data_IF_331605896290
#
_entry.id   IF_331605896290
#
_cell.length_a   1.000
_cell.length_b   1.000
_cell.length_c   1.000
_cell.angle_alpha   90.00
_cell.angle_beta   90.00
_cell.angle_gamma   90.00
#
_symmetry.space_group_name_H-M   'P 1'
#
loop_
_entity.id
_entity.type
_entity.pdbx_description
1 polymer ?
#
# COMPACT_ATOMS: atom_id res chain seq x y z
N UNK A 1 3.37 -4.88 15.44
CA UNK A 1 2.89 -6.23 14.39
C UNK A 1 1.45 -5.41 13.31
N UNK A 2 2.05 -5.72 12.49
CA UNK A 2 0.89 -4.70 11.96
C UNK A 2 -0.50 -6.04 11.95
N UNK A 3 -1.87 -5.76 12.13
CA UNK A 3 -2.21 -6.51 12.19
C UNK A 3 -3.44 -6.38 10.94
N UNK A 4 -2.92 -6.99 9.94
CA UNK A 4 -3.54 -6.86 8.81
C UNK A 4 -4.71 -8.20 8.82
N UNK A 5 -5.92 -7.68 8.19
CA UNK A 5 -7.14 -8.57 8.10
C UNK A 5 -6.86 -9.44 6.54
N UNK A 6 -5.99 -9.53 6.20
CA UNK A 6 -5.74 -10.57 5.20
C UNK A 6 -5.22 -12.28 5.99
N UNK A 7 -4.39 -11.88 6.44
CA UNK A 7 -3.53 -13.07 6.77
C UNK A 7 -4.58 -14.18 7.34
N UNK A 8 -4.29 -15.31 6.17
CA UNK A 8 -5.57 -16.95 6.58
C UNK A 8 -6.37 -16.62 5.27
N UNK A 9 -6.55 -15.22 4.97
CA UNK A 9 -7.78 -15.79 3.38
C UNK A 9 -7.10 -15.52 1.93
N UNK A 10 -8.13 -15.93 1.41
CA UNK A 10 -7.88 -16.34 -0.23
C UNK A 10 -7.91 -15.40 -1.10
N UNK A 11 -7.18 -14.23 -1.58
CA UNK A 11 -7.32 -13.85 -2.68
C UNK A 11 -7.35 -14.38 -4.40
N UNK A 12 -8.31 -13.95 -4.42
CA UNK A 12 -8.51 -14.20 -5.87
C UNK A 12 -8.90 -12.87 -6.98
N UNK A 13 -8.55 -12.07 -6.42
CA UNK A 13 -8.25 -11.18 -7.21
C UNK A 13 -8.04 -9.63 -6.99
N UNK A 14 -7.23 -8.47 -7.42
CA UNK A 14 -6.39 -7.00 -7.21
C UNK A 14 -6.98 -5.89 -7.92
N UNK A 15 -7.28 -5.00 -7.41
CA UNK A 15 -7.31 -3.91 -8.36
C UNK A 15 -6.35 -2.50 -7.55
N UNK A 16 -5.99 -1.65 -8.14
CA UNK A 16 -5.79 -0.13 -7.95
C UNK A 16 -6.48 0.89 -8.23
N UNK A 17 -6.58 1.80 -7.47
CA UNK A 17 -7.17 3.04 -7.56
C UNK A 17 -6.52 3.71 -8.08
N UNK A 18 -7.06 4.55 -9.46
CA UNK A 18 -6.52 5.33 -10.06
C UNK A 18 -5.33 6.22 -10.08
N UNK A 19 -6.24 6.71 -8.87
CA UNK A 19 -5.10 7.67 -8.29
C UNK A 19 -3.71 7.09 -7.78
N UNK A 20 -3.97 5.95 -7.29
CA UNK A 20 -2.82 5.07 -6.28
C UNK A 20 -2.62 5.07 -4.95
N UNK A 21 -4.05 5.66 -4.45
CA UNK A 21 -3.79 5.89 -3.00
C UNK A 21 -4.48 4.83 -2.36
N UNK A 22 -5.14 4.08 -3.16
CA UNK A 22 -5.74 2.81 -2.34
C UNK A 22 -5.35 1.24 -3.34
N UNK A 23 -5.42 -0.27 -2.49
CA UNK A 23 -5.83 -1.10 -3.30
C UNK A 23 -6.74 -2.02 -2.66
N UNK A 24 -7.71 -2.59 -3.61
CA UNK A 24 -8.13 -3.38 -3.17
C UNK A 24 -7.92 -4.72 -3.21
N UNK A 25 -8.50 -5.72 -2.30
CA UNK A 25 -7.97 -7.06 -2.49
C UNK A 25 -9.12 -7.55 -2.46
N UNK A 26 -9.51 -8.38 -3.72
CA UNK A 26 -11.06 -9.36 -3.61
C UNK A 26 -10.93 -10.75 -2.92
N UNK A 27 -11.49 -10.99 -2.03
CA UNK A 27 -11.40 -12.35 -1.26
C UNK A 27 -12.52 -12.98 -1.57
N UNK A 28 -12.09 -14.70 -1.00
CA UNK A 28 -13.27 -15.32 -0.89
C UNK A 28 -14.64 -15.10 -0.03
N UNK A 29 -13.98 -13.74 0.88
CA UNK A 29 -14.58 -13.45 2.17
C UNK A 29 -15.19 -11.96 1.62
N UNK A 30 -15.03 -11.81 1.13
CA UNK A 30 -15.58 -10.00 0.53
C UNK A 30 -14.11 -9.03 0.21
N UNK A 31 -14.65 -8.00 0.14
CA UNK A 31 -13.46 -6.91 -0.41
C UNK A 31 -12.34 -6.59 0.98
N UNK A 32 -11.33 -6.23 0.65
CA UNK A 32 -10.54 -5.41 1.89
C UNK A 32 -10.05 -4.46 1.15
N UNK A 33 -9.99 -3.51 1.45
CA UNK A 33 -9.40 -2.44 0.80
C UNK A 33 -8.39 -1.34 2.27
N UNK A 34 -7.16 -1.48 1.50
CA UNK A 34 -5.65 -0.56 1.95
C UNK A 34 -5.45 0.36 1.36
N UNK A 35 -5.09 1.42 2.09
CA UNK A 35 -5.24 2.81 1.77
C UNK A 35 -3.70 3.37 2.34
N UNK A 36 -3.54 3.92 1.01
CA UNK A 36 -2.24 4.19 1.46
C UNK A 36 -2.66 5.94 2.33
N UNK A 37 -1.80 5.97 3.61
CA UNK A 37 -2.24 7.32 4.60
C UNK A 37 -0.88 8.06 4.22
N UNK A 38 -0.96 9.57 5.07
CA UNK A 38 0.16 10.58 4.75
C UNK A 38 -0.23 11.08 5.85
N UNK A 39 1.11 11.94 6.50
CA UNK A 39 1.18 13.16 7.44
C UNK A 39 1.19 14.36 7.14
N UNK A 40 1.02 15.30 7.91
CA UNK A 40 0.80 16.80 7.47
C UNK A 40 1.69 17.03 6.20
N UNK A 41 1.63 17.57 4.77
CA UNK A 41 2.44 18.15 3.99
C UNK A 41 2.77 17.01 3.26
N UNK A 42 2.66 15.54 3.41
CA UNK A 42 3.07 14.57 2.91
C UNK A 42 2.10 14.16 2.04
N UNK A 43 2.59 13.35 0.85
CA UNK A 43 1.44 12.37 -0.06
C UNK A 43 2.08 11.00 -0.25
N UNK A 44 1.38 10.14 0.25
CA UNK A 44 1.77 8.69 -0.07
C UNK A 44 0.85 8.15 -1.34
N UNK A 45 1.48 6.92 -2.04
CA UNK A 45 0.62 6.47 -2.91
C UNK A 45 1.44 5.03 -3.02
N UNK A 46 1.07 4.33 -4.20
CA UNK A 46 1.21 2.39 -4.32
C UNK A 46 1.98 3.32 -5.55
N UNK A 47 3.34 2.83 -5.95
CA UNK A 47 4.19 3.19 -7.13
C UNK A 47 4.04 2.04 -7.71
N UNK A 48 4.27 0.93 -7.17
CA UNK A 48 4.46 -0.58 -8.36
C UNK A 48 3.58 -2.11 -7.28
N UNK A 49 2.83 -2.66 -7.99
CA UNK A 49 2.57 -4.12 -7.61
C UNK A 49 2.63 -5.08 -8.55
N UNK A 50 3.76 -6.26 -7.74
CA UNK A 50 3.87 -7.38 -7.66
C UNK A 50 3.16 -8.22 -7.58
N UNK A 51 2.55 -8.99 -8.77
CA UNK A 51 1.74 -9.99 -8.26
C UNK A 51 2.44 -11.45 -7.87
N UNK A 52 1.37 -12.37 -7.43
CA UNK A 52 2.19 -13.70 -6.52
C UNK A 52 2.39 -14.27 -8.37
N UNK A 53 3.87 -15.46 -8.43
CA UNK A 53 4.30 -15.74 -9.17
C UNK A 53 3.53 -17.13 -9.88
N UNK A 54 2.70 -17.47 -9.10
CA UNK A 54 1.85 -18.67 -9.83
C UNK A 54 0.22 -18.08 -9.91
N UNK A 55 -0.14 -16.45 -9.71
CA UNK A 55 -1.50 -16.44 -9.29
C UNK A 55 -2.18 -16.41 -8.55
N UNK A 56 -3.36 -15.90 -8.76
CA UNK A 56 -4.84 -16.08 -7.83
C UNK A 56 -5.62 -17.53 -8.75
N UNK A 57 -6.15 -17.85 -7.43
CA UNK A 57 -5.99 -17.78 -6.22
C UNK A 57 -5.20 -17.78 -5.22
N UNK A 58 -4.65 -16.93 -4.41
CA UNK A 58 -3.33 -17.35 -3.77
C UNK A 58 -3.87 -16.62 -1.90
N UNK A 59 -3.46 -17.40 -1.26
CA UNK A 59 -3.84 -17.97 -0.11
C UNK A 59 -2.77 -17.23 0.99
N UNK A 60 -3.22 -15.85 1.68
CA UNK A 60 -2.04 -15.24 2.60
C UNK A 60 -1.55 -16.24 3.66
N UNK A 61 -0.09 -16.04 4.14
CA UNK A 61 0.39 -16.56 4.91
C UNK A 61 0.77 -15.70 6.26
N UNK A 62 1.64 -14.94 5.68
CA UNK A 62 1.99 -13.61 6.60
C UNK A 62 2.20 -12.47 5.43
N UNK A 63 2.60 -11.38 6.32
CA UNK A 63 2.92 -9.86 6.09
C UNK A 63 3.56 -9.03 6.71
N UNK A 64 4.40 -8.71 6.04
CA UNK A 64 5.88 -7.71 6.59
C UNK A 64 5.52 -6.76 5.65
N UNK A 65 5.71 -5.47 6.68
CA UNK A 65 6.28 -4.31 6.06
C UNK A 65 7.93 -4.38 6.32
N UNK A 66 8.86 -4.30 5.00
CA UNK A 66 10.06 -3.87 4.66
C UNK A 66 10.51 -2.12 4.87
N UNK A 67 11.19 -1.92 5.83
CA UNK A 67 11.15 -0.64 5.65
C UNK A 67 11.95 0.01 5.41
N UNK A 68 12.28 1.36 5.35
CA UNK A 68 12.53 2.66 4.66
C UNK A 68 14.04 2.35 3.53
N UNK A 69 13.95 2.44 2.46
CA UNK A 69 15.34 2.38 1.73
C UNK A 69 14.87 4.16 1.25
N UNK A 70 15.90 5.27 1.53
CA UNK A 70 16.07 6.23 1.15
C UNK A 70 16.25 6.68 0.02
N UNK A 71 15.07 7.04 -0.74
CA UNK A 71 15.32 7.09 -1.83
C UNK A 71 15.43 8.49 -2.44
N UNK A 72 16.84 9.20 -2.61
CA UNK A 72 17.55 10.52 -3.16
C UNK A 72 17.30 11.49 -2.07
N UNK A 73 17.77 12.25 -1.80
CA UNK A 73 17.63 13.73 -1.82
C UNK A 73 17.43 14.53 -3.13
N UNK A 74 16.56 15.12 -3.31
CA UNK A 74 15.78 15.93 -4.55
C UNK A 74 17.21 17.05 -3.90
N UNK A 75 17.47 17.43 -5.43
CA UNK A 75 18.91 18.66 -5.27
C UNK A 75 18.25 19.54 -5.11
N UNK A 76 16.84 19.93 -4.49
CA UNK A 76 16.44 21.35 -3.88
C UNK A 76 15.84 21.32 -2.50
N UNK A 77 16.63 22.03 -1.85
CA UNK A 77 16.81 21.99 -0.56
C UNK A 77 16.18 21.83 0.59
N UNK A 78 14.91 20.95 0.35
CA UNK A 78 13.91 20.95 1.30
C UNK A 78 13.00 19.01 1.01
N UNK A 79 13.14 19.12 -0.29
CA UNK A 79 12.40 17.47 -0.74
C UNK A 79 13.11 16.00 -0.37
N UNK A 80 12.48 14.94 0.61
CA UNK A 80 12.22 14.24 0.49
C UNK A 80 11.37 12.56 -0.23
N UNK A 81 11.65 11.80 -0.98
CA UNK A 81 11.14 11.01 -1.48
C UNK A 81 11.40 9.27 -0.31
N UNK A 82 10.44 8.76 0.44
CA UNK A 82 10.89 7.81 1.04
C UNK A 82 10.06 6.41 0.29
N UNK A 83 10.84 5.27 0.10
CA UNK A 83 10.19 4.05 -0.15
C UNK A 83 10.15 3.12 0.88
N UNK A 84 8.51 2.50 0.70
CA UNK A 84 8.78 1.09 1.39
C UNK A 84 7.94 0.17 0.81
N UNK A 85 8.39 -0.79 1.30
CA UNK A 85 8.05 -2.70 0.54
C UNK A 85 7.17 -2.97 2.03
N UNK A 86 5.65 -3.57 1.47
CA UNK A 86 4.73 -4.02 2.14
C UNK A 86 4.86 -5.43 1.32
N UNK A 87 5.22 -6.63 1.93
CA UNK A 87 5.68 -8.19 1.71
C UNK A 87 4.81 -9.03 1.96
N UNK A 88 3.34 -9.30 1.12
CA UNK A 88 2.54 -10.68 1.73
C UNK A 88 2.61 -11.71 1.02
N UNK A 89 3.40 -12.79 1.83
CA UNK A 89 3.60 -14.20 1.43
C UNK A 89 2.33 -14.88 1.20
N UNK A 90 2.56 -15.39 -0.01
CA UNK A 90 1.14 -16.46 -0.08
C UNK A 90 1.95 -18.05 -0.43
N UNK A 91 0.46 -18.46 -0.61
CA UNK A 91 0.90 -20.19 -1.09
C UNK A 91 1.13 -20.14 -2.52
N UNK A 92 1.04 -18.70 -3.38
CA UNK A 92 1.87 -19.12 -5.04
C UNK A 92 2.80 -18.01 -5.27
N UNK A 93 3.75 -17.95 -4.01
CA UNK A 93 3.94 -16.58 -4.40
C UNK A 93 4.16 -15.38 -3.60
N UNK A 94 5.05 -14.33 -3.60
CA UNK A 94 4.97 -13.22 -2.69
C UNK A 94 4.61 -12.43 -3.62
N UNK A 95 3.89 -11.29 -2.69
CA UNK A 95 2.81 -10.17 -3.88
C UNK A 95 3.84 -8.86 -3.04
N UNK A 96 4.11 -8.12 -3.65
CA UNK A 96 4.86 -6.99 -3.42
C UNK A 96 4.33 -5.55 -3.65
N UNK A 97 3.91 -4.77 -2.35
CA UNK A 97 3.55 -3.28 -2.62
C UNK A 97 4.50 -2.52 -2.14
N UNK A 98 5.33 -1.57 -3.50
CA UNK A 98 6.22 -0.55 -3.07
C UNK A 98 4.75 0.72 -3.34
N UNK A 99 5.55 1.66 -2.00
CA UNK A 99 4.79 2.63 -2.19
C UNK A 99 5.51 3.74 -1.82
N UNK A 100 5.54 4.89 -1.80
CA UNK A 100 6.21 6.76 -1.80
C UNK A 100 5.44 7.18 -1.02
N UNK A 101 6.67 7.75 -0.15
CA UNK A 101 5.75 8.94 0.31
C UNK A 101 6.89 10.26 0.13
N UNK A 102 6.42 11.39 -0.22
CA UNK A 102 7.10 12.62 -0.52
C UNK A 102 6.76 13.38 0.74
N UNK A 103 7.48 14.00 1.73
CA UNK A 103 7.98 14.91 2.48
C UNK A 103 9.23 15.83 2.33
N UNK A 104 8.81 16.70 3.86
CA UNK A 104 10.22 17.71 3.79
C UNK A 104 10.88 16.51 4.51
N UNK A 105 10.75 15.45 4.97
CA UNK A 105 11.88 14.41 5.47
C UNK A 105 11.44 14.12 6.78
N UNK A 106 10.36 14.96 7.49
CA UNK A 106 10.00 14.82 8.63
C UNK A 106 9.24 13.72 8.99
N UNK A 107 8.27 13.41 8.14
CA UNK A 107 7.08 12.31 7.79
C UNK A 107 6.97 11.52 6.98
N UNK A 108 6.34 10.71 7.00
CA UNK A 108 6.52 9.24 6.63
C UNK A 108 5.12 8.75 5.67
N UNK A 109 4.97 7.76 4.95
CA UNK A 109 4.04 7.01 4.81
C UNK A 109 3.54 5.89 5.40
N UNK A 110 2.14 5.47 5.59
CA UNK A 110 1.85 4.25 5.30
C UNK A 110 0.46 3.52 5.23
N UNK A 111 0.66 1.97 5.20
CA UNK A 111 -0.26 1.52 4.38
C UNK A 111 -1.84 1.44 5.54
N UNK A 112 -2.70 1.97 5.27
CA UNK A 112 -3.79 1.36 6.66
C UNK A 112 -4.44 0.62 6.25
N UNK A 113 -5.09 -0.60 6.97
CA UNK A 113 -5.98 -1.45 7.03
C UNK A 113 -7.40 -1.21 7.13
N UNK A 114 -8.52 -1.93 6.82
CA UNK A 114 -10.09 -1.32 7.44
C UNK A 114 -9.90 -1.26 8.56
N UNK A 115 -9.72 -2.47 9.18
CA UNK A 115 -9.59 -2.41 10.94
C UNK A 115 -8.53 -1.88 11.96
N UNK A 116 -8.03 -0.92 11.29
CA UNK A 116 -7.22 -0.23 11.99
C UNK A 116 -7.54 1.26 12.09
N UNK A 117 -7.64 2.13 12.98
CA UNK A 117 -8.70 2.92 13.68
C UNK A 117 -7.62 4.11 12.78
N UNK A 118 -6.53 4.17 12.21
CA UNK A 118 -5.23 5.04 12.41
C UNK A 118 -5.45 5.85 10.93
N UNK A 119 -6.42 5.86 10.33
CA UNK A 119 -6.47 6.08 8.64
C UNK A 119 -6.64 7.74 9.04
N UNK A 120 -5.78 8.87 8.56
CA UNK A 120 -5.42 9.96 8.90
C UNK A 120 -6.22 11.13 7.34
N UNK A 121 -5.95 10.31 6.43
CA UNK A 121 -6.11 10.80 5.19
C UNK A 121 -5.36 11.91 4.99
N UNK A 122 -4.22 13.00 5.56
CA UNK A 122 -3.39 13.65 5.52
C UNK A 122 -4.34 14.90 5.75
N UNK A 123 -3.66 16.25 5.72
CA UNK A 123 -4.59 17.54 6.24
C UNK A 123 -5.73 18.01 5.04
N UNK A 124 -6.86 17.72 5.56
CA UNK A 124 -7.36 18.56 4.70
C UNK A 124 -8.14 17.53 3.45
N UNK A 125 -7.98 16.37 4.25
CA UNK A 125 -8.07 15.14 2.82
C UNK A 125 -7.15 15.34 1.59
N UNK A 126 -5.99 15.52 1.74
CA UNK A 126 -5.31 15.45 1.00
C UNK A 126 -5.08 13.96 0.39
N UNK A 127 -5.08 12.89 1.19
CA UNK A 127 -4.50 11.56 0.65
C UNK A 127 -6.34 10.92 0.89
N UNK A 128 -6.97 11.42 0.28
CA UNK A 128 -8.31 10.60 0.03
C UNK A 128 -8.24 10.24 -1.03
N UNK A 129 -8.17 8.81 -1.36
CA UNK A 129 -8.52 7.79 -2.38
C UNK A 129 -9.91 7.90 -3.16
N UNK A 130 -9.69 8.47 -4.54
CA UNK A 130 -10.89 8.44 -5.51
C UNK A 130 -12.19 7.25 -5.16
N UNK A 131 -11.02 5.85 -5.09
CA UNK A 131 -11.22 4.57 -4.98
C UNK A 131 -12.09 4.20 -6.59
N UNK A 132 -11.67 4.49 -7.61
CA UNK A 132 -11.86 4.39 -9.41
C UNK A 132 -10.71 3.02 -9.33
N UNK A 133 -11.27 2.29 -9.57
CA UNK A 133 -10.99 1.15 -9.26
C UNK A 133 -10.57 0.51 -11.17
N UNK A 134 -9.33 0.11 -11.11
CA UNK A 134 -8.43 -0.16 -12.30
C UNK A 134 -7.40 -1.40 -12.09
N UNK A 135 -7.44 -2.39 -13.15
CA UNK A 135 -6.70 -3.21 -12.80
C UNK A 135 -5.25 -3.54 -12.67
N UNK A 136 -4.95 -4.34 -11.72
CA UNK A 136 -3.22 -3.73 -11.85
C UNK A 136 -2.39 -4.70 -13.22
N UNK A 137 -2.04 -3.60 -13.96
CA UNK A 137 -1.35 -4.62 -15.14
C UNK A 137 0.02 -4.46 -14.52
N UNK A 138 0.18 -5.67 -14.81
CA UNK A 138 1.77 -6.55 -15.32
C UNK A 138 3.01 -5.03 -15.68
#
# INVERSE_FOLDING_TARGET
MINSPLVGKIIIGMKIASDKMAVKFETTEGEIIARADADCCSHTWIEHIELPAMGFPAKVVNIESLGIEDVTPEDDDCGCTLAYICKITTNRGELILDYRNESNGYYGGNLVWPDDTGFYGGVSGQNISNEDWVEVNE
#
